data_IF_664615930888
#
_entry.id   IF_664615930888
#
_cell.length_a   1.000
_cell.length_b   1.000
_cell.length_c   1.000
_cell.angle_alpha   90.00
_cell.angle_beta   90.00
_cell.angle_gamma   90.00
#
_symmetry.space_group_name_H-M   'P 1'
#
loop_
_entity.id
_entity.type
_entity.pdbx_description
1 polymer ?
#
# COMPACT_ATOMS: atom_id res chain seq x y z
N UNK A 1 -58.60 40.29 -38.23
CA UNK A 1 -58.48 41.07 -39.48
C UNK A 1 -59.59 40.47 -40.20
N UNK A 2 -60.89 40.33 -40.76
CA UNK A 2 -61.33 40.98 -39.75
C UNK A 2 -62.72 39.81 -39.46
N UNK A 3 -63.59 39.66 -38.89
CA UNK A 3 -65.15 40.63 -38.43
C UNK A 3 -66.13 41.34 -40.10
N UNK A 4 -66.55 40.96 -39.97
CA UNK A 4 -68.01 40.31 -38.95
C UNK A 4 -69.60 39.80 -39.77
N UNK A 5 -70.51 40.00 -39.22
CA UNK A 5 -72.24 40.22 -39.22
C UNK A 5 -72.63 38.80 -40.17
N UNK A 6 -73.90 38.18 -39.44
CA UNK A 6 -75.40 38.66 -39.24
C UNK A 6 -76.37 39.83 -39.73
N UNK A 7 -77.50 39.50 -40.01
CA UNK A 7 -78.57 38.96 -39.65
C UNK A 7 -79.71 39.06 -40.63
N UNK A 8 -81.09 38.42 -40.63
CA UNK A 8 -81.50 37.18 -39.20
C UNK A 8 -82.48 36.30 -40.08
N UNK A 9 -83.81 35.70 -40.22
CA UNK A 9 -85.09 35.78 -39.63
C UNK A 9 -85.71 34.49 -40.14
N UNK A 10 -86.93 34.37 -39.52
CA UNK A 10 -87.68 34.88 -38.73
C UNK A 10 -88.61 33.03 -37.83
N UNK A 11 -89.86 32.87 -38.28
CA UNK A 11 -90.44 32.35 -37.69
C UNK A 11 -91.05 30.65 -38.19
N UNK A 12 -91.97 29.93 -37.82
CA UNK A 12 -92.59 29.64 -36.69
C UNK A 12 -93.39 27.86 -36.43
N UNK A 13 -93.52 27.61 -35.60
CA UNK A 13 -94.71 26.33 -35.55
C UNK A 13 -95.36 25.75 -36.24
N UNK A 14 -95.93 24.70 -36.13
CA UNK A 14 -95.22 23.24 -35.42
C UNK A 14 -96.44 22.16 -35.58
N UNK A 15 -96.08 21.22 -34.72
CA UNK A 15 -97.18 19.80 -34.40
C UNK A 15 -98.38 18.85 -35.38
N UNK A 16 -98.26 18.13 -35.02
CA UNK A 16 -97.94 16.27 -34.57
C UNK A 16 -99.13 15.45 -34.37
N UNK A 17 -99.00 13.96 -34.58
CA UNK A 17 -98.35 12.89 -34.41
C UNK A 17 -98.67 11.76 -35.00
N UNK A 18 -98.43 10.33 -35.00
CA UNK A 18 -98.24 9.22 -34.62
C UNK A 18 -97.12 7.89 -34.33
N UNK A 19 -97.66 7.53 -33.64
CA UNK A 19 -96.29 7.17 -32.83
C UNK A 19 -96.08 4.85 -33.24
N UNK A 20 -95.13 5.13 -33.20
CA UNK A 20 -94.30 3.62 -34.03
C UNK A 20 -94.06 2.76 -32.40
N UNK A 21 -94.95 1.80 -32.49
CA UNK A 21 -94.63 0.88 -31.27
C UNK A 21 -93.15 0.46 -31.27
N UNK A 22 -92.37 0.79 -29.56
CA UNK A 22 -91.30 0.51 -29.16
C UNK A 22 -90.81 -1.03 -29.54
N UNK A 23 -90.09 -1.83 -30.32
CA UNK A 23 -89.33 -2.86 -30.33
C UNK A 23 -88.50 -2.73 -29.23
N UNK A 24 -88.63 -4.08 -28.73
CA UNK A 24 -87.88 -4.32 -27.28
C UNK A 24 -87.63 -5.41 -27.37
N UNK A 25 -85.85 -5.62 -26.48
CA UNK A 25 -84.68 -6.45 -26.54
C UNK A 25 -85.33 -8.42 -25.95
N UNK A 26 -86.76 -7.47 -24.80
CA UNK A 26 -87.44 -9.11 -24.84
C UNK A 26 -88.22 -9.70 -25.85
N UNK A 27 -88.57 -8.90 -26.62
CA UNK A 27 -89.43 -9.32 -27.73
C UNK A 27 -88.60 -10.46 -29.08
N UNK A 28 -87.48 -9.71 -29.06
CA UNK A 28 -86.55 -10.15 -29.98
C UNK A 28 -86.04 -11.57 -29.17
N UNK A 29 -85.63 -11.73 -28.10
CA UNK A 29 -85.29 -12.99 -27.88
C UNK A 29 -86.52 -13.69 -27.81
N UNK A 30 -87.48 -13.77 -27.21
CA UNK A 30 -88.84 -14.48 -27.17
C UNK A 30 -88.71 -15.01 -28.62
N UNK A 31 -88.75 -14.62 -29.71
CA UNK A 31 -89.45 -14.54 -30.86
C UNK A 31 -88.19 -15.40 -31.17
N UNK A 32 -86.25 -15.56 -31.27
CA UNK A 32 -85.44 -16.38 -31.74
C UNK A 32 -85.42 -18.06 -30.83
N UNK A 33 -86.00 -17.68 -29.46
CA UNK A 33 -86.28 -18.62 -28.55
C UNK A 33 -86.90 -19.89 -29.19
N UNK A 34 -88.57 -19.27 -30.22
CA UNK A 34 -89.55 -19.98 -30.65
C UNK A 34 -88.86 -20.51 -31.68
N UNK A 35 -88.17 -19.52 -32.88
CA UNK A 35 -87.35 -20.58 -34.03
C UNK A 35 -86.56 -21.51 -33.74
N UNK A 36 -85.54 -21.58 -32.83
CA UNK A 36 -84.82 -22.36 -32.53
C UNK A 36 -84.96 -23.81 -31.73
N UNK A 37 -86.42 -24.11 -31.36
CA UNK A 37 -87.20 -25.08 -30.82
C UNK A 37 -86.16 -25.58 -29.32
N UNK A 38 -84.70 -24.47 -28.72
CA UNK A 38 -84.73 -24.84 -27.50
C UNK A 38 -85.52 -24.73 -26.74
N UNK A 39 -85.53 -25.34 -25.44
CA UNK A 39 -86.02 -25.42 -23.93
C UNK A 39 -84.72 -24.34 -23.31
N UNK A 40 -85.62 -23.71 -22.11
CA UNK A 40 -84.31 -22.96 -21.29
C UNK A 40 -83.89 -24.09 -20.40
N UNK A 41 -83.87 -24.84 -20.11
CA UNK A 41 -83.91 -26.11 -19.19
C UNK A 41 -82.57 -26.81 -20.20
N UNK A 42 -82.43 -27.11 -21.36
CA UNK A 42 -81.78 -27.34 -22.68
C UNK A 42 -80.19 -26.72 -22.58
N UNK A 43 -80.88 -24.76 -22.89
CA UNK A 43 -80.29 -24.32 -22.53
C UNK A 43 -79.30 -24.42 -21.41
N UNK A 44 -79.25 -23.87 -19.88
CA UNK A 44 -78.94 -24.46 -18.89
C UNK A 44 -78.22 -25.84 -18.44
N UNK A 45 -78.27 -27.18 -19.05
CA UNK A 45 -77.65 -27.99 -19.51
C UNK A 45 -76.86 -28.00 -20.33
N UNK A 46 -76.78 -27.47 -21.38
CA UNK A 46 -75.86 -26.96 -22.44
C UNK A 46 -74.50 -26.36 -21.70
N UNK A 47 -75.11 -24.65 -21.03
CA UNK A 47 -74.33 -24.15 -20.11
C UNK A 47 -73.49 -24.57 -19.26
N UNK A 48 -74.01 -25.70 -18.34
CA UNK A 48 -73.27 -26.15 -17.65
C UNK A 48 -71.75 -27.80 -18.41
N UNK A 49 -73.07 -28.58 -19.17
CA UNK A 49 -71.66 -29.09 -19.89
C UNK A 49 -70.94 -28.24 -21.07
N UNK A 50 -70.95 -27.19 -21.46
CA UNK A 50 -69.84 -26.03 -21.03
C UNK A 50 -68.88 -25.91 -20.27
N UNK A 51 -69.82 -25.35 -19.53
CA UNK A 51 -68.51 -25.41 -17.71
C UNK A 51 -67.62 -26.93 -17.72
N UNK A 52 -68.53 -28.01 -17.61
CA UNK A 52 -67.84 -29.10 -17.48
C UNK A 52 -67.01 -29.42 -18.46
N UNK A 53 -66.85 -29.12 -19.81
CA UNK A 53 -66.08 -28.99 -20.87
C UNK A 53 -65.38 -27.95 -21.05
N UNK A 54 -65.48 -26.88 -19.90
CA UNK A 54 -64.39 -26.11 -20.34
C UNK A 54 -63.87 -26.23 -18.94
N UNK A 55 -63.56 -27.74 -18.40
CA UNK A 55 -62.43 -27.83 -17.54
C UNK A 55 -61.59 -28.28 -18.58
N UNK A 56 -60.70 -27.31 -18.88
CA UNK A 56 -59.61 -27.62 -20.05
C UNK A 56 -58.52 -28.78 -19.15
N UNK A 57 -58.15 -29.87 -19.72
CA UNK A 57 -57.16 -30.68 -19.11
C UNK A 57 -55.46 -30.12 -19.65
N UNK A 58 -55.00 -29.77 -18.80
CA UNK A 58 -53.64 -29.38 -18.91
C UNK A 58 -53.39 -30.78 -18.41
N UNK A 59 -52.32 -31.28 -19.46
CA UNK A 59 -51.83 -32.38 -18.78
C UNK A 59 -51.26 -32.57 -17.90
N UNK A 60 -51.25 -33.62 -16.94
CA UNK A 60 -49.77 -33.70 -15.73
C UNK A 60 -48.19 -32.84 -15.85
N UNK A 61 -48.09 -31.88 -15.72
CA UNK A 61 -46.98 -31.73 -14.85
C UNK A 61 -47.20 -31.09 -13.26
N UNK A 62 -45.93 -32.23 -12.91
CA UNK A 62 -45.65 -32.06 -11.33
C UNK A 62 -44.82 -30.69 -11.19
N UNK A 63 -45.52 -29.77 -11.65
CA UNK A 63 -44.88 -28.10 -11.15
C UNK A 63 -45.57 -27.80 -9.71
N UNK A 64 -44.41 -27.92 -8.87
CA UNK A 64 -44.97 -27.16 -7.54
C UNK A 64 -45.38 -25.41 -7.38
N UNK A 65 -46.42 -25.06 -7.63
CA UNK A 65 -46.93 -23.83 -7.44
C UNK A 65 -46.42 -22.99 -6.78
N UNK A 66 -45.08 -22.16 -7.25
CA UNK A 66 -44.69 -21.27 -6.40
C UNK A 66 -45.72 -20.35 -6.59
N UNK A 67 -46.21 -19.69 -5.39
CA UNK A 67 -47.39 -18.78 -5.86
C UNK A 67 -46.53 -17.44 -5.72
N UNK A 68 -46.78 -16.53 -6.81
CA UNK A 68 -45.64 -15.40 -6.76
C UNK A 68 -45.11 -14.26 -5.60
N UNK A 69 -46.24 -14.64 -4.17
CA UNK A 69 -46.49 -13.78 -3.11
C UNK A 69 -45.41 -14.59 -2.16
N UNK A 70 -44.90 -16.17 -2.47
CA UNK A 70 -43.80 -16.61 -1.74
C UNK A 70 -42.33 -16.52 -2.51
N UNK A 71 -42.36 -15.95 -3.96
CA UNK A 71 -41.00 -15.50 -4.61
C UNK A 71 -40.84 -14.23 -3.85
N UNK A 72 -41.69 -13.10 -4.12
CA UNK A 72 -41.23 -11.62 -3.14
C UNK A 72 -41.14 -12.00 -2.29
N UNK A 73 -41.50 -12.55 -0.92
CA UNK A 73 -40.48 -13.36 0.08
C UNK A 73 -39.42 -13.88 0.20
N UNK A 74 -39.46 -14.92 -0.64
CA UNK A 74 -37.84 -15.25 -1.21
C UNK A 74 -36.91 -14.44 -1.25
N UNK A 75 -37.32 -13.28 -2.32
CA UNK A 75 -36.54 -12.43 -3.04
C UNK A 75 -36.20 -11.45 -1.77
N UNK A 76 -37.15 -10.86 -1.17
CA UNK A 76 -36.99 -10.03 0.58
C UNK A 76 -36.10 -11.04 1.52
N UNK A 77 -36.01 -11.74 1.32
CA UNK A 77 -35.17 -12.49 2.74
C UNK A 77 -33.55 -12.53 1.62
N UNK A 78 -34.16 -13.06 0.56
CA UNK A 78 -32.34 -13.26 -0.62
C UNK A 78 -31.92 -11.62 -0.48
N UNK A 79 -32.66 -10.65 -0.46
CA UNK A 79 -31.95 -9.29 -0.38
C UNK A 79 -31.47 -8.64 0.95
N UNK A 80 -32.05 -9.21 2.31
CA UNK A 80 -32.09 -9.01 3.63
C UNK A 80 -30.96 -9.70 3.96
N UNK A 81 -30.57 -11.22 3.46
CA UNK A 81 -29.42 -11.98 3.69
C UNK A 81 -27.90 -10.94 2.92
N UNK A 82 -27.97 -10.72 1.69
CA UNK A 82 -26.89 -10.33 1.31
C UNK A 82 -26.91 -8.84 1.81
N UNK A 83 -27.59 -7.94 1.68
CA UNK A 83 -27.41 -6.65 2.49
C UNK A 83 -27.10 -6.63 3.97
N UNK A 84 -26.79 -8.09 4.96
CA UNK A 84 -26.31 -8.29 5.89
C UNK A 84 -24.83 -9.08 5.68
N UNK A 85 -24.86 -9.67 4.89
CA UNK A 85 -23.35 -9.88 3.94
C UNK A 85 -22.38 -9.12 3.19
N UNK A 86 -23.23 -7.41 2.91
CA UNK A 86 -22.47 -6.86 2.38
C UNK A 86 -22.33 -6.03 3.44
N UNK A 87 -22.97 -6.05 4.43
CA UNK A 87 -22.84 -4.93 5.83
C UNK A 87 -21.49 -5.82 6.77
N UNK A 88 -21.54 -7.05 6.46
CA UNK A 88 -20.46 -7.63 7.12
C UNK A 88 -19.29 -7.68 6.77
N UNK A 89 -19.42 -8.19 5.58
CA UNK A 89 -18.21 -7.90 4.50
C UNK A 89 -17.50 -6.13 4.82
N UNK A 90 -18.30 -5.24 4.73
CA UNK A 90 -17.96 -4.00 4.76
C UNK A 90 -17.30 -3.53 6.41
N UNK A 91 -17.72 -4.15 7.29
CA UNK A 91 -17.38 -3.76 8.80
C UNK A 91 -16.07 -5.28 8.56
N UNK A 92 -15.94 -6.32 8.36
CA UNK A 92 -14.49 -7.23 7.72
C UNK A 92 -13.31 -5.92 7.59
N UNK A 93 -13.72 -5.63 6.28
CA UNK A 93 -13.12 -4.49 5.49
C UNK A 93 -12.56 -3.48 5.82
N UNK A 94 -13.14 -2.67 6.84
CA UNK A 94 -13.26 -1.17 7.96
C UNK A 94 -12.41 -1.34 8.72
N UNK A 95 -11.89 -3.22 9.11
CA UNK A 95 -11.01 -3.52 10.27
C UNK A 95 -9.59 -4.08 9.37
N UNK A 96 -9.53 -3.77 8.53
CA UNK A 96 -8.41 -3.92 7.62
C UNK A 96 -7.82 -2.80 8.01
N UNK A 97 -6.49 -2.39 8.30
CA UNK A 97 -5.79 -1.27 9.05
C UNK A 97 -6.10 -0.33 7.97
N UNK A 98 -6.43 1.01 7.91
CA UNK A 98 -5.93 1.80 6.93
C UNK A 98 -4.55 2.36 6.96
N UNK A 99 -3.70 2.00 5.26
CA UNK A 99 -2.36 1.87 5.34
C UNK A 99 -2.02 3.36 5.60
N UNK A 100 -1.86 4.05 7.41
CA UNK A 100 -1.52 5.11 7.59
C UNK A 100 0.33 5.63 7.00
N UNK A 101 0.03 6.77 5.42
CA UNK A 101 0.49 6.60 5.03
C UNK A 101 1.71 8.04 5.61
N UNK A 102 2.44 6.92 6.78
CA UNK A 102 3.98 7.20 6.98
C UNK A 102 4.65 8.12 6.92
N UNK A 103 4.72 9.76 6.77
CA UNK A 103 5.67 10.78 5.70
C UNK A 103 7.01 9.66 5.41
N UNK A 104 7.13 9.33 4.15
CA UNK A 104 8.14 8.62 3.18
C UNK A 104 9.46 9.92 4.01
N UNK A 105 10.51 8.84 4.40
CA UNK A 105 11.27 9.46 4.75
C UNK A 105 12.61 9.82 4.04
N UNK A 106 12.31 10.68 3.27
CA UNK A 106 13.19 11.10 1.99
C UNK A 106 14.69 11.26 2.17
N UNK A 107 15.04 10.16 2.20
CA UNK A 107 16.77 9.31 2.35
C UNK A 107 17.08 10.04 1.29
N UNK A 108 17.93 11.35 1.09
CA UNK A 108 18.92 12.01 0.49
C UNK A 108 20.11 11.22 0.36
N UNK A 109 20.72 9.56 -0.16
CA UNK A 109 21.84 9.16 0.18
C UNK A 109 23.11 9.64 -1.23
N UNK A 110 23.75 9.49 -0.13
CA UNK A 110 25.28 10.23 -1.20
C UNK A 110 25.53 9.45 -2.89
N UNK A 111 25.31 8.19 -2.29
CA UNK A 111 25.59 7.25 -3.53
C UNK A 111 23.92 6.36 -4.13
N UNK A 112 24.11 6.16 -5.40
CA UNK A 112 23.11 4.96 -5.46
C UNK A 112 23.75 4.06 -4.97
N UNK A 113 22.26 2.84 -4.54
CA UNK A 113 21.68 1.63 -3.77
C UNK A 113 21.11 1.18 -4.76
N UNK A 114 21.73 -0.06 -5.43
CA UNK A 114 20.66 -1.10 -6.01
C UNK A 114 19.10 -1.78 -4.91
N UNK A 115 19.94 -1.76 -3.80
CA UNK A 115 18.85 -2.04 -2.32
C UNK A 115 18.80 -1.09 -1.32
N UNK A 116 17.49 -1.06 -0.56
CA UNK A 116 17.79 -0.22 0.47
C UNK A 116 17.11 -1.02 1.90
N UNK A 117 17.07 -1.14 2.71
CA UNK A 117 16.43 -1.82 4.58
C UNK A 117 16.68 -0.61 5.41
N UNK A 118 15.43 -1.15 6.01
CA UNK A 118 15.39 0.08 7.08
C UNK A 118 15.21 -0.84 8.53
N UNK A 119 16.27 -0.30 9.60
CA UNK A 119 16.26 -0.91 11.28
C UNK A 119 15.44 0.00 11.74
N UNK A 120 14.59 -0.64 12.79
CA UNK A 120 14.02 0.09 13.74
C UNK A 120 15.39 -0.80 15.12
N UNK A 121 15.52 0.40 15.46
CA UNK A 121 16.01 0.27 16.95
C UNK A 121 15.33 0.97 18.24
N UNK A 122 15.18 -0.09 19.61
CA UNK A 122 14.16 -0.11 20.72
C UNK A 122 14.92 0.50 21.82
N UNK A 123 15.71 -0.53 22.11
CA UNK A 123 16.58 -0.71 23.16
C UNK A 123 18.10 0.00 23.36
N UNK A 124 18.41 1.08 22.65
CA UNK A 124 19.24 1.58 21.65
C UNK A 124 20.77 1.20 22.74
N UNK A 125 21.23 0.09 22.20
CA UNK A 125 22.50 -0.37 22.38
C UNK A 125 23.47 -1.40 21.30
N UNK A 126 24.69 -1.47 22.00
CA UNK A 126 25.44 -2.24 20.57
C UNK A 126 24.87 -3.75 20.58
N UNK A 127 24.31 -4.55 21.16
CA UNK A 127 24.09 -5.81 21.38
C UNK A 127 22.92 -5.94 19.90
N UNK A 128 21.89 -4.96 20.27
CA UNK A 128 20.69 -4.93 19.35
C UNK A 128 21.10 -4.30 17.85
N UNK A 129 21.90 -3.87 17.31
CA UNK A 129 22.66 -2.88 16.59
C UNK A 129 23.32 -4.07 16.07
N UNK A 130 23.87 -4.88 16.71
CA UNK A 130 24.87 -6.18 16.10
C UNK A 130 23.97 -7.22 15.85
N UNK A 131 22.85 -7.68 16.82
CA UNK A 131 22.20 -8.60 16.34
C UNK A 131 21.01 -8.31 14.87
N UNK A 132 20.43 -7.09 14.85
CA UNK A 132 19.57 -6.16 13.79
C UNK A 132 20.79 -6.88 12.14
N UNK A 133 21.83 -6.15 12.63
CA UNK A 133 22.38 -6.05 11.18
C UNK A 133 23.44 -7.81 11.23
N UNK A 134 23.42 -8.46 11.88
CA UNK A 134 23.68 -9.98 11.82
C UNK A 134 22.25 -10.51 10.71
N UNK A 135 21.34 -10.73 11.42
CA UNK A 135 20.16 -11.17 10.61
C UNK A 135 20.19 -10.60 9.09
N UNK A 136 20.34 -9.16 9.32
CA UNK A 136 19.95 -8.73 7.92
C UNK A 136 21.15 -9.41 6.80
N UNK A 137 22.32 -9.06 7.46
CA UNK A 137 23.23 -9.42 6.18
C UNK A 137 23.28 -11.04 5.50
N UNK A 138 22.33 -12.12 6.64
CA UNK A 138 22.08 -13.38 6.46
C UNK A 138 20.84 -13.53 5.76
N UNK A 139 20.18 -13.02 6.02
CA UNK A 139 18.71 -12.74 5.11
C UNK A 139 18.90 -12.20 3.67
N UNK A 140 19.62 -11.21 3.19
CA UNK A 140 19.48 -10.26 2.34
C UNK A 140 20.21 -11.36 1.05
N UNK A 141 19.84 -11.80 0.00
CA UNK A 141 20.18 -12.38 -1.16
C UNK A 141 20.77 -11.24 -2.05
N UNK A 142 22.11 -10.34 -1.66
CA UNK A 142 22.70 -9.63 -1.99
C UNK A 142 23.54 -10.18 -3.48
N UNK A 143 22.93 -9.17 -5.17
CA UNK A 143 23.54 -9.69 -5.97
C UNK A 143 25.45 -9.47 -5.99
N UNK A 144 26.13 -9.66 -6.66
CA UNK A 144 27.51 -9.56 -6.90
C UNK A 144 27.46 -7.85 -7.59
N UNK A 145 28.48 -7.20 -6.87
CA UNK A 145 28.69 -6.18 -7.38
C UNK A 145 27.35 -4.91 -6.94
N UNK A 146 26.64 -5.57 -5.83
CA UNK A 146 25.69 -4.17 -5.75
C UNK A 146 25.92 -3.89 -4.58
N UNK A 147 25.43 -2.75 -3.67
CA UNK A 147 25.48 -1.91 -2.20
C UNK A 147 23.93 -1.85 -2.22
N UNK A 148 23.41 -2.38 -0.63
CA UNK A 148 22.38 -2.19 0.24
C UNK A 148 23.06 -1.23 1.14
N UNK A 149 22.05 -0.12 1.11
CA UNK A 149 21.92 1.00 2.14
C UNK A 149 21.40 0.44 3.25
N UNK A 150 21.48 1.10 4.50
CA UNK A 150 20.73 0.40 5.62
C UNK A 150 20.43 1.32 6.40
N UNK A 151 18.98 2.15 6.79
CA UNK A 151 18.87 3.50 7.42
C UNK A 151 18.49 2.63 8.90
N UNK A 152 18.82 3.30 9.77
CA UNK A 152 18.34 3.07 11.02
C UNK A 152 17.08 4.18 11.44
N UNK A 153 15.90 3.16 12.02
CA UNK A 153 15.01 4.34 13.15
C UNK A 153 14.67 4.15 14.00
N UNK A 154 13.80 5.04 14.23
CA UNK A 154 13.25 4.72 16.41
C UNK A 154 12.17 5.10 16.27
N UNK A 155 10.83 4.35 17.27
CA UNK A 155 9.61 4.97 17.66
C UNK A 155 10.42 6.11 18.72
N UNK A 156 9.53 7.59 18.21
CA UNK A 156 9.45 8.61 19.27
C UNK A 156 7.57 8.77 19.64
N UNK A 157 8.05 8.99 20.87
CA UNK A 157 6.43 9.22 21.90
C UNK A 157 6.26 10.91 21.22
N UNK A 158 4.94 11.24 21.01
CA UNK A 158 4.15 12.64 19.98
C UNK A 158 3.26 13.23 20.98
N UNK A 159 2.83 14.03 20.62
CA UNK A 159 1.29 14.63 20.68
C UNK A 159 0.66 13.98 20.21
N UNK A 160 0.52 13.36 19.03
CA UNK A 160 -0.14 12.43 18.17
C UNK A 160 -0.33 11.66 18.17
N UNK A 161 1.01 10.90 19.24
CA UNK A 161 1.19 9.51 19.48
C UNK A 161 2.48 8.78 18.93
N UNK A 162 2.84 7.69 18.98
CA UNK A 162 4.13 7.13 18.03
C UNK A 162 4.43 7.29 16.77
N UNK A 163 5.55 7.69 16.52
CA UNK A 163 5.96 8.32 15.39
C UNK A 163 7.07 7.44 15.25
N UNK A 164 7.42 7.23 14.03
CA UNK A 164 8.66 6.66 13.40
C UNK A 164 9.92 7.95 13.21
N UNK A 165 10.43 7.96 13.81
CA UNK A 165 12.13 9.01 13.20
C UNK A 165 13.30 8.65 12.59
N UNK A 166 14.14 8.85 12.12
CA UNK A 166 15.60 8.62 11.38
C UNK A 166 16.37 8.69 12.98
N UNK A 167 17.34 7.42 13.36
CA UNK A 167 18.00 7.41 14.09
C UNK A 167 19.50 8.83 13.59
N UNK A 168 19.84 9.42 14.59
CA UNK A 168 20.50 10.57 14.27
C UNK A 168 22.38 10.17 14.20
N UNK A 169 23.46 10.95 13.74
CA UNK A 169 24.76 10.80 13.72
C UNK A 169 24.85 9.99 15.28
N UNK A 170 24.87 11.40 16.32
CA UNK A 170 24.63 11.71 16.94
C UNK A 170 24.42 10.26 18.58
N UNK A 171 23.45 9.68 18.14
CA UNK A 171 22.23 8.60 18.78
C UNK A 171 23.48 7.47 18.19
N UNK A 172 23.84 7.22 17.23
CA UNK A 172 24.74 6.50 16.36
C UNK A 172 25.89 6.32 17.48
N UNK A 173 26.46 7.66 17.73
CA UNK A 173 27.53 7.26 18.47
C UNK A 173 27.31 7.41 19.52
N UNK A 174 26.46 7.40 19.88
CA UNK A 174 25.85 7.17 21.52
C UNK A 174 25.29 5.65 22.06
N UNK A 175 25.39 4.86 20.91
CA UNK A 175 25.26 3.69 21.21
C UNK A 175 26.60 2.53 21.09
N UNK A 176 27.14 3.09 19.89
CA UNK A 176 28.56 2.51 19.45
C UNK A 176 29.85 3.01 20.16
N UNK A 177 29.81 4.51 19.69
CA UNK A 177 30.72 5.28 20.09
C UNK A 177 31.32 5.86 21.43
N UNK A 178 31.92 4.34 22.60
CA UNK A 178 31.95 5.22 23.65
C UNK A 178 32.93 5.28 24.34
N UNK A 179 34.08 5.31 23.21
CA UNK A 179 35.59 6.22 23.28
C UNK A 179 35.39 7.28 21.76
N UNK A 180 34.56 6.82 21.10
CA UNK A 180 34.74 8.59 20.40
C UNK A 180 34.85 9.55 20.83
N UNK A 181 35.79 10.88 20.46
CA UNK A 181 35.63 12.14 21.15
C UNK A 181 34.62 12.92 20.22
N UNK A 182 33.76 12.95 21.86
CA UNK A 182 32.49 14.25 21.76
C UNK A 182 32.81 15.19 20.59
N UNK A 183 33.78 15.61 20.58
CA UNK A 183 34.32 16.96 19.65
C UNK A 183 34.34 16.32 18.65
N UNK A 184 34.50 15.40 17.94
CA UNK A 184 34.30 14.67 16.97
C UNK A 184 32.91 14.18 16.17
N UNK A 185 32.19 13.98 17.43
CA UNK A 185 30.59 13.50 17.15
C UNK A 185 29.96 14.79 16.40
N UNK A 186 30.32 16.18 17.27
CA UNK A 186 29.55 17.36 16.92
C UNK A 186 30.43 17.46 15.62
N UNK A 187 31.19 17.47 14.82
CA UNK A 187 31.10 18.05 13.59
C UNK A 187 30.43 17.19 12.28
N UNK A 188 30.14 16.08 12.83
CA UNK A 188 29.41 15.55 11.67
C UNK A 188 27.86 15.88 11.52
N UNK A 189 27.22 15.19 10.35
CA UNK A 189 25.68 15.97 10.23
C UNK A 189 25.13 14.56 10.25
N UNK A 190 23.38 14.59 10.35
CA UNK A 190 22.51 13.81 9.79
C UNK A 190 22.55 13.59 8.27
N UNK A 191 21.60 13.10 7.31
CA UNK A 191 22.41 11.80 7.37
C UNK A 191 23.83 11.11 7.43
N UNK A 192 23.99 10.26 8.39
CA UNK A 192 24.75 8.62 8.19
C UNK A 192 24.31 8.05 7.14
N UNK A 193 25.09 7.15 5.96
CA UNK A 193 24.63 6.07 5.48
C UNK A 193 25.41 5.00 6.04
N UNK A 194 25.05 4.07 6.49
CA UNK A 194 25.59 2.44 6.47
C UNK A 194 25.48 1.47 5.57
N UNK A 195 25.78 0.57 5.49
CA UNK A 195 25.38 -0.37 4.28
C UNK A 195 26.67 -1.59 4.07
N UNK A 196 26.54 -2.25 3.04
CA UNK A 196 26.69 -3.23 2.51
C UNK A 196 27.39 -3.38 1.40
N UNK A 197 28.74 -3.64 0.43
CA UNK A 197 28.90 -4.31 -0.78
C UNK A 197 29.11 -5.52 -0.30
N UNK A 198 28.22 -5.98 -2.04
CA UNK A 198 28.44 -7.75 -1.44
C UNK A 198 29.50 -7.87 -3.23
N UNK A 199 30.60 -8.34 -2.87
CA UNK A 199 31.61 -7.76 -3.79
C UNK A 199 32.22 -10.07 -3.78
N UNK A 200 33.55 -10.19 -3.72
CA UNK A 200 33.65 -11.47 -3.32
C UNK A 200 33.18 -11.85 -1.87
N UNK A 201 33.23 -11.05 -1.13
CA UNK A 201 32.39 -10.90 0.56
C UNK A 201 31.16 -10.00 0.59
N UNK A 202 30.50 -10.01 1.43
CA UNK A 202 30.17 -8.60 1.91
C UNK A 202 30.43 -7.43 2.94
N UNK A 203 31.01 -7.04 2.34
CA UNK A 203 31.83 -6.29 3.15
C UNK A 203 31.43 -4.79 4.03
N UNK A 204 30.93 -4.61 5.07
CA UNK A 204 30.61 -3.18 5.74
C UNK A 204 31.20 -1.93 5.27
N UNK A 205 30.26 -0.78 5.07
CA UNK A 205 30.95 0.51 4.59
C UNK A 205 29.88 1.52 5.79
N UNK A 206 30.35 3.01 6.16
CA UNK A 206 30.22 3.73 7.03
C UNK A 206 30.64 5.09 5.96
N UNK A 207 29.35 5.80 5.49
CA UNK A 207 29.55 6.96 4.79
C UNK A 207 29.00 8.17 6.40
N UNK A 208 29.98 9.27 6.82
CA UNK A 208 29.53 10.03 7.31
C UNK A 208 29.76 11.41 6.69
N UNK A 209 29.14 12.52 6.53
CA UNK A 209 29.43 14.00 6.15
C UNK A 209 29.80 14.83 7.37
N UNK A 210 30.60 15.66 7.35
CA UNK A 210 31.24 16.74 8.40
C UNK A 210 31.00 17.96 7.71
N UNK A 211 30.79 19.10 9.07
CA UNK A 211 30.50 20.81 9.03
C UNK A 211 31.92 21.20 9.07
N UNK A 212 32.61 20.80 9.64
CA UNK A 212 34.52 21.08 9.98
C UNK A 212 35.33 20.44 9.61
N UNK A 213 36.03 20.59 8.19
CA UNK A 213 37.08 19.28 7.77
C UNK A 213 38.03 19.59 8.91
N UNK A 214 39.00 20.31 9.51
CA UNK A 214 40.21 20.70 10.07
C UNK A 214 39.97 19.47 11.74
N UNK A 215 38.58 19.88 12.46
CA UNK A 215 37.90 19.71 13.50
C UNK A 215 37.72 17.68 13.22
N UNK A 216 37.00 17.48 12.01
CA UNK A 216 36.82 15.88 12.10
C UNK A 216 37.96 15.31 11.64
N UNK A 217 38.97 16.08 10.56
CA UNK A 217 40.83 15.19 10.89
C UNK A 217 41.20 15.19 12.15
N UNK A 218 41.08 15.78 13.15
CA UNK A 218 42.12 15.60 14.28
C UNK A 218 41.42 14.74 15.17
N UNK A 219 39.65 14.82 15.24
CA UNK A 219 39.07 14.04 16.00
C UNK A 219 38.92 12.51 15.34
N UNK A 220 38.92 12.23 14.19
CA UNK A 220 39.31 10.74 13.54
C UNK A 220 40.52 10.60 13.97
N UNK A 221 41.93 10.96 13.90
CA UNK A 221 43.16 10.58 14.37
C UNK A 221 43.20 9.98 15.80
N UNK A 222 42.24 11.09 16.61
CA UNK A 222 42.02 10.96 17.86
C UNK A 222 41.28 9.19 18.28
N UNK A 223 40.49 9.36 17.05
CA UNK A 223 39.44 8.19 17.54
C UNK A 223 40.33 6.38 17.17
N UNK A 224 41.51 6.78 15.82
CA UNK A 224 41.80 5.47 15.78
C UNK A 224 42.48 4.57 16.71
N UNK A 225 42.86 4.62 18.26
CA UNK A 225 42.97 3.66 18.79
C UNK A 225 42.09 2.66 18.87
N UNK A 226 40.62 3.38 18.96
CA UNK A 226 38.99 2.20 18.94
C UNK A 226 38.31 2.60 18.28
N UNK A 227 38.69 3.30 17.29
CA UNK A 227 37.39 2.70 16.01
C UNK A 227 37.33 1.83 15.68
N UNK A 228 37.99 0.41 15.66
CA UNK A 228 38.00 -0.76 15.47
C UNK A 228 36.91 -1.19 16.58
N UNK A 229 37.48 -1.33 17.63
CA UNK A 229 35.87 -1.94 18.89
C UNK A 229 34.94 -1.12 18.62
N UNK A 230 34.77 0.27 18.90
CA UNK A 230 33.63 1.10 18.69
C UNK A 230 32.70 0.91 16.90
N UNK A 231 33.61 0.51 16.06
CA UNK A 231 32.34 0.10 14.81
C UNK A 231 32.24 -1.30 15.10
N UNK A 232 32.82 -2.58 15.88
CA UNK A 232 32.60 -3.37 15.95
C UNK A 232 31.47 -3.89 15.64
N UNK A 233 30.30 -3.40 16.76
CA UNK A 233 28.95 -4.01 16.70
C UNK A 233 28.10 -4.01 15.24
N UNK A 234 28.46 -2.70 14.87
CA UNK A 234 28.04 -2.34 13.14
C UNK A 234 28.47 -3.35 12.19
N UNK A 235 30.03 -3.03 11.95
CA UNK A 235 30.67 -3.96 10.77
C UNK A 235 30.99 -5.40 11.03
N UNK A 236 30.10 -5.94 11.95
CA UNK A 236 30.41 -7.22 13.04
C UNK A 236 31.64 -7.88 12.68
N UNK A 237 32.45 -7.48 13.82
CA UNK A 237 34.15 -7.32 13.61
C UNK A 237 34.23 -8.37 14.42
N UNK A 238 35.42 -9.52 14.68
CA UNK A 238 35.63 -10.32 15.46
C UNK A 238 36.60 -9.55 16.74
N UNK A 239 36.45 -10.77 18.16
CA UNK A 239 37.73 -10.00 19.16
C UNK A 239 38.86 -10.52 18.74
N UNK A 240 39.00 -10.92 18.22
CA UNK A 240 40.53 -11.25 18.04
C UNK A 240 41.46 -10.36 17.27
N UNK A 241 40.60 -9.75 16.13
CA UNK A 241 40.86 -8.70 15.70
C UNK A 241 41.56 -7.24 15.96
N UNK A 242 41.21 -7.23 17.48
CA UNK A 242 41.41 -6.15 18.54
C UNK A 242 43.12 -6.22 19.04
N UNK A 243 44.12 -6.12 18.15
CA UNK A 243 45.59 -5.58 18.97
C UNK A 243 46.02 -4.64 18.73
N UNK A 244 45.64 -4.25 19.87
CA UNK A 244 46.26 -2.97 20.58
C UNK A 244 47.79 -1.99 20.12
N UNK A 245 48.14 -3.19 19.27
CA UNK A 245 49.58 -2.85 19.05
C UNK A 245 49.59 -2.43 17.35
N UNK A 246 48.70 -2.77 16.58
CA UNK A 246 48.62 -2.30 15.29
C UNK A 246 48.00 -0.76 15.23
N UNK A 247 48.82 0.37 14.60
CA UNK A 247 48.79 1.42 14.00
C UNK A 247 47.67 1.55 12.62
N UNK A 248 47.48 2.44 12.29
CA UNK A 248 46.76 3.14 11.17
C UNK A 248 48.50 3.83 10.63
N UNK A 249 48.40 2.97 9.51
CA UNK A 249 49.27 3.37 8.47
C UNK A 249 48.46 4.08 6.93
N UNK A 250 49.75 5.44 6.45
CA UNK A 250 49.62 5.80 5.10
C UNK A 250 49.36 5.40 3.79
N UNK A 251 48.29 4.72 3.54
CA UNK A 251 48.41 4.28 2.00
C UNK A 251 47.57 4.97 0.60
N UNK A 252 47.70 5.78 -0.38
CA UNK A 252 47.22 5.87 -1.17
C UNK A 252 46.41 5.61 -2.26
N UNK A 253 45.20 5.19 -2.59
CA UNK A 253 44.06 4.66 -2.95
C UNK A 253 43.15 5.30 -4.13
N UNK A 254 43.14 5.23 -5.21
CA UNK A 254 41.85 5.92 -6.15
C UNK A 254 42.22 7.56 -6.07
N UNK A 255 43.69 7.81 -5.73
CA UNK A 255 44.12 9.43 -5.68
C UNK A 255 43.17 10.03 -4.28
N UNK A 256 42.98 9.17 -3.14
CA UNK A 256 42.72 9.97 -1.86
C UNK A 256 43.67 9.34 -0.75
N UNK A 257 44.32 10.53 -0.03
CA UNK A 257 45.06 9.87 1.46
C UNK A 257 43.75 8.93 2.25
N UNK A 258 44.50 7.43 2.57
CA UNK A 258 43.76 6.65 3.39
C UNK A 258 44.42 5.99 4.46
N UNK A 259 44.16 5.94 5.75
CA UNK A 259 44.19 5.65 7.02
C UNK A 259 44.11 4.42 6.87
N UNK A 260 45.14 3.17 6.93
CA UNK A 260 44.58 1.90 6.68
C UNK A 260 45.56 0.97 8.29
N UNK A 261 44.34 0.53 8.97
CA UNK A 261 44.71 -0.39 9.63
C UNK A 261 44.84 -1.80 9.42
N UNK A 262 45.87 -3.11 9.26
CA UNK A 262 45.90 -3.87 8.84
C UNK A 262 46.53 -5.14 10.50
N UNK A 263 46.35 -6.28 10.52
CA UNK A 263 46.62 -7.04 11.31
C UNK A 263 48.23 -7.89 10.82
N UNK A 264 48.55 -8.32 11.96
CA UNK A 264 50.17 -8.81 11.35
C UNK A 264 50.07 -10.09 10.20
N UNK A 265 49.16 -10.32 9.98
CA UNK A 265 49.04 -11.31 8.39
C UNK A 265 48.95 -10.01 6.69
N UNK A 266 48.82 -9.13 7.65
CA UNK A 266 48.67 -7.68 6.33
C UNK A 266 47.18 -7.31 5.64
N UNK A 267 46.29 -8.20 6.17
CA UNK A 267 44.95 -8.21 6.26
C UNK A 267 44.45 -6.96 6.51
N UNK A 268 43.92 -6.28 5.72
CA UNK A 268 42.87 -5.17 6.02
C UNK A 268 42.19 -5.65 7.05
N UNK A 269 42.29 -4.21 7.67
CA UNK A 269 40.77 -4.64 9.49
C UNK A 269 40.11 -3.68 9.15
N UNK A 270 40.06 -2.59 9.26
CA UNK A 270 39.67 -0.88 8.97
C UNK A 270 40.60 0.06 7.95
N UNK A 271 39.95 0.82 7.41
CA UNK A 271 40.44 1.59 6.37
C UNK A 271 39.44 3.06 6.73
N UNK A 272 40.04 4.07 6.21
CA UNK A 272 39.28 5.32 6.34
C UNK A 272 39.99 6.69 5.07
N UNK A 273 39.30 7.09 4.84
CA UNK A 273 39.89 8.33 4.03
C UNK A 273 38.42 9.49 4.25
N UNK A 274 39.04 10.93 4.09
CA UNK A 274 37.73 11.87 3.78
C UNK A 274 38.73 12.53 2.00
N UNK A 275 37.22 11.84 1.63
CA UNK A 275 37.34 11.68 -0.06
C UNK A 275 37.10 12.89 -0.33
N UNK A 276 36.86 13.81 0.31
CA UNK A 276 36.35 15.39 -0.05
C UNK A 276 36.62 16.08 1.18
N UNK A 277 36.39 17.28 1.12
CA UNK A 277 36.52 18.08 2.58
C UNK A 277 35.46 17.73 4.05
N UNK A 278 34.34 17.11 3.31
CA UNK A 278 32.73 16.97 3.65
C UNK A 278 32.16 15.47 3.68
N UNK A 279 33.28 14.37 3.63
CA UNK A 279 32.82 13.51 3.42
C UNK A 279 34.13 12.37 3.90
N UNK A 280 33.56 11.21 4.84
CA UNK A 280 34.33 10.78 5.33
C UNK A 280 33.87 9.01 4.95
N UNK A 281 34.42 8.16 4.42
CA UNK A 281 33.89 6.41 3.82
C UNK A 281 35.31 5.92 5.01
N UNK A 282 34.28 4.79 5.17
CA UNK A 282 34.88 3.82 6.58
C UNK A 282 34.22 2.74 5.99
N UNK A 283 35.50 1.43 5.83
CA UNK A 283 35.22 0.15 5.24
C UNK A 283 36.19 -1.09 5.96
N UNK A 284 35.98 -2.01 6.08
CA UNK A 284 36.69 -3.36 6.08
C UNK A 284 37.73 -3.49 4.59
N UNK A 285 37.62 -3.30 3.56
CA UNK A 285 37.91 -3.72 2.23
C UNK A 285 38.37 -2.80 1.48
N UNK A 286 39.65 -2.96 0.95
CA UNK A 286 40.21 -2.12 -0.60
C UNK A 286 39.23 -2.09 -1.55
N UNK A 287 38.46 -3.26 -1.58
CA UNK A 287 37.80 -2.96 -3.38
C UNK A 287 36.19 -2.55 -2.84
N UNK A 288 35.97 -2.60 -1.78
CA UNK A 288 34.60 -1.90 -1.04
C UNK A 288 34.74 -0.06 -1.26
N UNK A 289 36.02 -0.18 -0.54
CA UNK A 289 36.49 1.55 -0.61
C UNK A 289 36.28 2.08 -1.46
N UNK A 290 36.88 1.09 -3.00
CA UNK A 290 37.53 1.85 -4.61
C UNK A 290 35.97 2.20 -5.06
N UNK A 291 34.76 1.23 -4.74
CA UNK A 291 33.47 0.98 -5.49
C UNK A 291 32.40 2.23 -4.45
N UNK A 292 32.06 2.55 -3.57
CA UNK A 292 32.68 3.73 -2.54
C UNK A 292 32.54 5.01 -3.13
N UNK A 293 34.05 4.98 -2.83
CA UNK A 293 34.52 6.25 -4.00
C UNK A 293 34.12 6.67 -5.27
N UNK A 294 34.15 5.43 -6.19
CA UNK A 294 33.25 5.60 -7.41
C UNK A 294 32.02 6.19 -7.70
N UNK A 295 31.25 5.78 -7.00
CA UNK A 295 29.97 6.22 -6.67
C UNK A 295 29.77 7.28 -6.38
N UNK A 296 30.50 7.89 -5.40
CA UNK A 296 30.65 9.23 -5.30
C UNK A 296 31.25 10.23 -6.33
N UNK A 297 32.00 9.94 -6.42
CA UNK A 297 32.57 10.43 -8.20
C UNK A 297 31.77 10.47 -9.25
N UNK A 298 30.61 9.46 -8.96
CA UNK A 298 29.40 9.79 -9.94
C UNK A 298 28.47 10.24 -10.29
N UNK A 299 28.17 11.27 -11.40
CA UNK A 299 26.87 12.04 -11.23
C UNK A 299 25.98 11.50 -11.33
N UNK A 300 24.96 11.53 -9.91
CA UNK A 300 23.89 10.92 -9.77
C UNK A 300 22.81 11.49 -10.95
N UNK A 301 22.31 10.97 -11.55
CA UNK A 301 21.49 10.88 -12.98
C UNK A 301 19.83 11.16 -12.30
N UNK A 302 19.67 12.25 -11.83
CA UNK A 302 18.39 12.77 -11.06
C UNK A 302 17.20 12.48 -12.26
N UNK A 303 16.23 11.54 -12.09
CA UNK A 303 15.80 11.45 -12.79
C UNK A 303 14.75 11.65 -12.53
N UNK A 304 14.19 13.00 -13.25
CA UNK A 304 12.81 14.30 -13.11
C UNK A 304 11.95 13.75 -14.06
#
# INVERSE_FOLDING_TARGET
>A
MDNEQKTPEEKKEGQDTFIKRLRTYKYDISEALKQQKQSFTGMVIAEKKRQEKSGVVQPEQTRKIFTPKNIFIGLGILLVVLAIGVSAFMLLRAKAPEQVISPSLDIQSPVFLENHKTISIERFNENEIRGKVEVLKREENMPIDSILGITFTKTIETLEGEQTALLSTSELFSMLGHETPRQLIRTFNDPFLFGFHAFRKTEPFLILTNRFYDGAFLGMLQWEPFMLSDLSPMFLLERTDFSRTQLFEDVVIQNNDVRILKNTNNETKLLYSFVDRNTIVITTNTDAFKEIVTRLKTPQKMLR
#
